data_IF_626757393582
#
_entry.id   IF_626757393582
#
_cell.length_a   1.000
_cell.length_b   1.000
_cell.length_c   1.000
_cell.angle_alpha   90.00
_cell.angle_beta   90.00
_cell.angle_gamma   90.00
#
_symmetry.space_group_name_H-M   'P 1'
#
loop_
_entity.id
_entity.type
_entity.pdbx_description
1 polymer ?
#
# COMPACT_ATOMS: atom_id res chain seq x y z
N UNK A 1 -1.51 -11.33 15.76
CA UNK A 1 -1.10 -9.87 14.94
C UNK A 1 -0.87 -9.99 13.95
N UNK A 2 -0.11 -11.07 13.37
CA UNK A 2 0.39 -11.19 11.91
C UNK A 2 -0.44 -10.96 10.89
N UNK A 3 -1.88 -11.66 11.33
CA UNK A 3 -3.48 -11.98 10.00
C UNK A 3 -3.36 -10.54 9.62
N UNK A 4 -3.82 -9.46 11.14
CA UNK A 4 -4.03 -7.85 10.97
C UNK A 4 -3.05 -7.30 10.24
N UNK A 5 -1.96 -7.56 10.34
CA UNK A 5 -1.04 -6.51 9.35
C UNK A 5 -1.29 -6.82 8.08
N UNK A 6 -1.69 -8.28 8.23
CA UNK A 6 -1.17 -8.74 6.43
C UNK A 6 -2.09 -8.39 6.05
N UNK A 7 -3.43 -8.41 6.34
CA UNK A 7 -4.44 -7.72 5.76
C UNK A 7 -4.30 -5.99 5.84
N UNK A 8 -3.83 -5.37 6.60
CA UNK A 8 -3.71 -3.82 6.48
C UNK A 8 -2.97 -3.71 5.65
N UNK A 9 -1.62 -4.35 4.68
CA UNK A 9 -0.95 -4.35 3.44
C UNK A 9 -1.86 -4.48 2.54
N UNK A 10 -2.27 -5.76 2.71
CA UNK A 10 -3.34 -6.23 1.49
C UNK A 10 -4.39 -5.27 1.20
N UNK A 11 -5.03 -4.68 2.18
CA UNK A 11 -5.94 -3.41 1.75
C UNK A 11 -5.05 -2.17 1.09
N UNK A 12 -3.69 -1.76 1.57
CA UNK A 12 -3.07 -0.20 1.52
C UNK A 12 -2.86 -1.01 -0.03
N UNK A 13 -2.18 -1.88 -0.68
CA UNK A 13 -1.75 -2.51 -2.09
C UNK A 13 -3.02 -2.01 -2.59
N UNK A 14 -4.08 -3.24 -1.97
CA UNK A 14 -5.71 -2.61 -2.76
C UNK A 14 -6.06 -1.04 -3.32
N UNK A 15 -6.02 -0.32 -2.56
CA UNK A 15 -6.12 1.29 -2.43
C UNK A 15 -4.94 1.39 -3.50
N UNK A 16 -3.93 1.34 -3.48
CA UNK A 16 -3.01 2.01 -4.35
C UNK A 16 -3.16 1.35 -5.95
N UNK A 17 -3.52 0.16 -6.06
CA UNK A 17 -4.00 -0.33 -7.60
C UNK A 17 -5.33 0.58 -8.26
N UNK A 18 -6.26 0.97 -7.05
CA UNK A 18 -6.99 1.38 -7.67
C UNK A 18 -6.49 2.90 -8.02
N UNK A 19 -5.81 3.57 -7.57
CA UNK A 19 -5.01 4.88 -7.78
C UNK A 19 -4.19 4.50 -9.26
N UNK A 20 -3.91 3.51 -9.76
CA UNK A 20 -3.17 3.00 -10.90
C UNK A 20 -1.49 2.90 -10.55
N UNK A 21 -1.27 2.72 -9.59
CA UNK A 21 0.19 2.40 -8.90
C UNK A 21 0.60 0.54 -8.98
N UNK A 22 1.65 0.89 -9.38
CA UNK A 22 2.14 -0.53 -9.31
C UNK A 22 2.54 -1.53 -8.07
N UNK A 23 1.72 -2.66 -7.59
CA UNK A 23 2.46 -3.08 -6.56
C UNK A 23 3.89 -2.93 -6.12
N UNK A 24 4.08 -3.49 -6.76
CA UNK A 24 5.70 -3.97 -6.39
C UNK A 24 6.49 -2.29 -5.81
N UNK A 25 5.95 -1.39 -6.63
CA UNK A 25 6.61 -0.31 -6.40
C UNK A 25 5.79 0.30 -5.03
N UNK A 26 4.75 0.36 -4.79
CA UNK A 26 4.24 0.84 -3.64
C UNK A 26 4.33 -0.57 -2.54
N UNK A 27 4.91 -1.58 -2.78
CA UNK A 27 5.36 -2.28 -1.16
C UNK A 27 6.70 -1.83 -1.12
N UNK A 28 7.66 -1.62 -1.94
CA UNK A 28 9.13 -1.30 -1.96
C UNK A 28 8.62 -0.24 -0.82
N UNK A 29 8.45 0.96 -1.30
CA UNK A 29 7.84 2.30 -0.98
C UNK A 29 7.31 2.44 0.73
N UNK A 30 6.47 1.48 0.68
CA UNK A 30 6.05 1.03 2.30
C UNK A 30 6.92 0.09 3.43
N UNK A 31 7.24 -0.22 3.04
CA UNK A 31 8.93 -1.35 3.68
C UNK A 31 10.26 -0.23 3.65
N UNK A 32 10.35 0.99 2.92
CA UNK A 32 11.55 1.83 3.11
C UNK A 32 10.80 3.03 4.24
N UNK A 33 9.47 2.79 4.50
CA UNK A 33 9.24 4.08 5.42
C UNK A 33 8.70 5.23 4.67
N UNK A 34 8.61 5.48 3.40
CA UNK A 34 8.18 6.66 2.15
C UNK A 34 6.76 5.78 1.91
N UNK A 35 5.39 5.51 2.45
CA UNK A 35 4.51 4.68 1.93
C UNK A 35 3.98 6.17 1.17
N UNK A 36 3.24 5.37 -0.17
CA UNK A 36 2.17 6.26 -1.29
C UNK A 36 1.20 7.09 -0.21
N UNK A 37 0.77 8.16 -0.22
CA UNK A 37 -0.50 8.16 -0.18
C UNK A 37 -1.41 8.80 -1.28
N UNK A 38 -2.72 8.47 -0.46
CA UNK A 38 -3.75 8.65 -1.99
C UNK A 38 -3.72 10.34 -1.78
N UNK A 39 -3.87 11.00 -2.90
CA UNK A 39 -4.24 12.61 -2.85
C UNK A 39 -5.79 12.53 -2.58
N UNK A 40 -6.29 13.33 -1.38
CA UNK A 40 -7.74 13.60 -2.09
C UNK A 40 -8.15 14.19 -3.15
N UNK A 41 -8.99 13.85 -4.22
CA UNK A 41 -9.16 14.66 -4.87
C UNK A 41 -10.51 15.24 -4.42
#
# INVERSE_FOLDING_TARGET
>A
TGAKQFCAIRSYLSTAAKHGRHFFDTLVMLAEGRPWLPAIQ
#
